data_IF_022135535908
#
_entry.id   IF_022135535908
#
_cell.length_a   1.000
_cell.length_b   1.000
_cell.length_c   1.000
_cell.angle_alpha   90.00
_cell.angle_beta   90.00
_cell.angle_gamma   90.00
#
_symmetry.space_group_name_H-M   'P 1'
#
loop_
_entity.id
_entity.type
_entity.pdbx_description
1 polymer ?
#
# COMPACT_ATOMS: atom_id res chain seq x y z
N UNK A 1 11.82 -5.73 8.88
CA UNK A 1 11.42 -4.82 9.96
C UNK A 1 11.32 -5.59 11.89
N UNK A 2 10.24 -6.70 11.15
CA UNK A 2 10.15 -7.53 13.06
C UNK A 2 11.49 -8.30 13.13
N UNK A 3 11.81 -8.94 12.17
CA UNK A 3 13.18 -10.02 12.45
C UNK A 3 14.28 -9.03 12.50
N UNK A 4 14.50 -7.64 12.25
CA UNK A 4 15.98 -7.59 12.21
C UNK A 4 15.43 -6.44 13.86
N UNK A 5 16.88 -6.94 14.53
CA UNK A 5 17.74 -6.05 15.59
C UNK A 5 17.69 -4.18 15.63
N UNK A 6 17.17 -3.84 16.46
CA UNK A 6 17.74 -2.28 16.12
C UNK A 6 19.26 -2.03 17.06
N UNK A 7 19.73 -1.06 15.54
CA UNK A 7 20.96 -0.57 16.16
C UNK A 7 21.40 0.31 16.86
N UNK A 8 20.63 1.61 17.07
CA UNK A 8 20.26 2.02 17.73
C UNK A 8 19.83 2.17 19.18
N UNK A 9 19.10 0.96 19.55
CA UNK A 9 18.72 0.33 20.73
C UNK A 9 18.77 -1.49 21.12
N UNK A 10 20.15 -1.71 20.90
CA UNK A 10 20.36 -2.94 21.71
C UNK A 10 19.58 -3.74 22.57
N UNK A 11 19.02 -4.98 21.89
CA UNK A 11 18.34 -6.02 22.47
C UNK A 11 16.50 -5.57 22.17
N UNK A 12 16.82 -4.42 21.43
CA UNK A 12 15.09 -4.24 20.80
C UNK A 12 15.41 -4.88 19.36
N UNK A 13 14.32 -4.31 18.49
CA UNK A 13 13.77 -4.80 17.06
C UNK A 13 13.56 -3.24 16.69
N UNK A 14 14.12 -3.47 15.60
CA UNK A 14 13.58 -2.31 14.05
C UNK A 14 11.99 -1.99 14.32
N UNK A 15 11.17 -3.22 14.62
CA UNK A 15 9.83 -3.03 14.83
C UNK A 15 9.38 -3.79 16.41
N UNK A 16 9.07 -2.87 17.23
CA UNK A 16 8.65 -3.29 18.34
C UNK A 16 7.94 -4.34 18.64
N UNK A 17 7.95 -5.65 19.72
CA UNK A 17 7.10 -6.72 19.68
C UNK A 17 6.19 -5.93 20.71
N UNK A 18 5.80 -4.88 20.78
CA UNK A 18 4.49 -4.94 21.96
C UNK A 18 3.25 -5.72 21.53
N UNK A 19 1.73 -5.72 22.28
CA UNK A 19 1.00 -6.40 22.34
C UNK A 19 0.14 -5.81 21.30
N UNK A 20 0.04 -4.51 20.76
CA UNK A 20 -0.52 -4.18 19.79
C UNK A 20 0.23 -4.70 18.18
N UNK A 21 1.46 -4.53 18.32
CA UNK A 21 2.04 -5.26 16.61
C UNK A 21 1.76 -6.63 16.75
N UNK A 22 2.37 -7.22 18.11
CA UNK A 22 2.08 -8.85 17.87
C UNK A 22 0.96 -9.42 18.03
N UNK A 23 -0.41 -8.64 18.09
CA UNK A 23 -1.55 -8.99 17.86
C UNK A 23 -1.94 -9.12 16.13
N UNK A 24 -1.15 -7.93 15.61
CA UNK A 24 -1.28 -7.74 13.75
C UNK A 24 -0.55 -8.72 13.23
N UNK A 25 0.74 -9.40 14.01
CA UNK A 25 1.27 -10.05 13.18
C UNK A 25 0.66 -11.60 13.45
N UNK A 26 0.17 -12.07 14.18
CA UNK A 26 0.24 -13.40 15.00
C UNK A 26 -0.68 -14.53 14.05
N UNK A 27 -1.30 -13.85 13.08
CA UNK A 27 -2.12 -14.66 12.43
C UNK A 27 -1.28 -15.47 10.99
N UNK A 28 0.19 -14.32 10.84
CA UNK A 28 1.80 -14.70 10.30
C UNK A 28 2.11 -15.82 10.96
N UNK A 29 2.22 -15.51 12.24
CA UNK A 29 3.22 -16.11 12.84
C UNK A 29 2.91 -17.65 13.68
N UNK A 30 1.67 -17.55 14.00
CA UNK A 30 0.77 -18.97 13.84
C UNK A 30 1.01 -19.83 12.82
N UNK A 31 1.03 -19.16 11.35
CA UNK A 31 1.46 -20.05 10.37
C UNK A 31 2.95 -20.45 9.69
N UNK A 32 3.82 -19.34 9.66
CA UNK A 32 5.08 -19.26 9.63
C UNK A 32 5.74 -19.69 10.79
N UNK A 33 5.31 -19.96 11.94
CA UNK A 33 5.89 -20.21 13.21
C UNK A 33 7.54 -19.39 13.47
N UNK A 34 7.46 -18.57 14.40
CA UNK A 34 8.63 -17.64 14.16
C UNK A 34 10.19 -18.30 14.72
N UNK A 35 10.79 -18.04 14.12
CA UNK A 35 12.22 -18.41 14.20
C UNK A 35 12.40 -20.20 13.41
N UNK A 36 11.66 -20.36 12.56
CA UNK A 36 11.26 -21.70 12.16
C UNK A 36 12.19 -21.37 10.68
N UNK A 37 12.36 -22.61 9.92
CA UNK A 37 13.05 -22.11 8.62
C UNK A 37 12.23 -21.39 7.71
N UNK A 38 10.52 -22.24 7.47
CA UNK A 38 9.67 -20.98 6.47
C UNK A 38 9.87 -19.56 7.09
N UNK A 39 9.65 -19.61 8.11
CA UNK A 39 9.85 -18.23 8.69
C UNK A 39 10.68 -17.29 7.88
N UNK A 40 12.10 -17.99 8.19
CA UNK A 40 13.60 -17.13 7.78
C UNK A 40 13.15 -17.00 6.44
N UNK A 41 13.13 -18.41 5.93
CA UNK A 41 12.97 -18.58 4.33
C UNK A 41 11.93 -17.20 3.23
N UNK A 42 10.53 -16.80 3.77
CA UNK A 42 9.59 -16.33 3.65
C UNK A 42 10.07 -14.54 4.20
N UNK A 43 10.91 -14.59 4.99
CA UNK A 43 11.40 -12.69 4.91
C UNK A 43 12.23 -12.75 3.86
N UNK A 44 13.48 -13.91 3.72
CA UNK A 44 14.52 -13.28 2.85
C UNK A 44 13.95 -13.22 1.62
N UNK A 45 12.78 -13.90 1.34
CA UNK A 45 11.95 -14.12 -0.35
C UNK A 45 11.83 -12.37 -0.31
N UNK A 46 10.24 -12.08 0.56
CA UNK A 46 9.85 -10.99 0.67
C UNK A 46 11.12 -9.31 0.56
N UNK A 47 12.58 -10.12 1.30
CA UNK A 47 13.72 -9.15 1.62
C UNK A 47 14.23 -8.75 -0.46
N UNK A 48 13.75 -9.91 -1.25
CA UNK A 48 14.10 -10.00 -2.27
C UNK A 48 13.46 -9.47 -3.25
N UNK A 49 12.72 -8.76 -3.29
CA UNK A 49 11.50 -8.41 -4.15
C UNK A 49 11.93 -6.84 -4.28
N UNK A 50 11.88 -6.20 -5.32
CA UNK A 50 11.65 -5.30 -5.86
C UNK A 50 10.73 -4.41 -4.86
N UNK A 51 10.92 -2.82 -4.63
CA UNK A 51 10.02 -1.71 -4.44
C UNK A 51 8.63 -1.91 -5.57
N UNK A 52 9.63 -1.78 -7.08
CA UNK A 52 8.63 -1.37 -7.83
C UNK A 52 9.50 -1.91 -9.15
N UNK A 53 8.39 -1.93 -9.89
CA UNK A 53 8.94 -2.49 -11.59
C UNK A 53 9.03 -1.46 -12.69
N UNK A 54 9.63 -0.89 -13.07
CA UNK A 54 9.58 -0.36 -14.67
C UNK A 54 10.14 -0.64 -16.09
N UNK A 55 8.94 -1.32 -16.49
CA UNK A 55 9.57 -2.34 -17.71
C UNK A 55 9.17 -1.36 -18.86
N UNK A 56 9.56 -1.26 -19.84
CA UNK A 56 9.31 -1.03 -21.42
C UNK A 56 7.89 -0.66 -21.72
N UNK A 57 6.55 -1.48 -21.07
CA UNK A 57 5.59 -1.25 -21.62
C UNK A 57 4.71 -1.41 -20.73
N UNK A 58 4.94 -1.21 -18.96
CA UNK A 58 4.32 -1.16 -17.84
C UNK A 58 4.81 -0.98 -16.54
N UNK A 59 4.40 -0.73 -15.50
CA UNK A 59 5.07 -0.30 -14.57
C UNK A 59 4.40 -1.27 -13.18
N UNK A 60 5.18 -1.82 -12.37
CA UNK A 60 4.20 -2.37 -11.19
C UNK A 60 4.56 -1.80 -9.75
N UNK A 61 3.44 -1.43 -8.77
CA UNK A 61 4.05 -0.92 -7.73
C UNK A 61 3.44 -1.44 -6.49
N UNK A 62 3.44 -1.98 -5.17
CA UNK A 62 2.41 -2.44 -4.34
C UNK A 62 1.16 -1.43 -3.87
N UNK A 63 1.44 -0.53 -3.82
CA UNK A 63 0.56 1.15 -3.44
C UNK A 63 0.15 2.07 -3.78
N UNK A 64 1.49 2.92 -4.35
CA UNK A 64 1.18 4.36 -5.20
C UNK A 64 2.28 4.46 -5.56
N UNK A 65 2.47 5.18 -6.96
CA UNK A 65 3.90 5.31 -7.94
C UNK A 65 3.41 6.51 -7.49
N UNK A 66 4.76 7.30 -6.56
CA UNK A 66 4.58 8.84 -6.20
C UNK A 66 6.18 9.07 -6.36
N UNK A 67 6.34 9.84 -7.72
CA UNK A 67 7.49 10.01 -8.04
C UNK A 67 8.69 11.20 -7.21
N UNK A 68 8.50 11.44 -6.10
CA UNK A 68 9.09 12.09 -5.34
C UNK A 68 9.78 11.51 -4.22
N UNK A 69 8.82 10.24 -3.79
CA UNK A 69 8.86 9.02 -2.48
C UNK A 69 9.76 8.38 -3.45
N UNK A 70 9.98 7.85 -4.63
CA UNK A 70 11.08 7.17 -5.37
C UNK A 70 11.94 7.81 -5.51
N UNK A 71 12.34 9.07 -5.69
CA UNK A 71 13.51 9.81 -5.51
C UNK A 71 13.99 9.53 -4.48
N UNK A 72 13.31 10.01 -3.23
CA UNK A 72 13.90 9.57 -1.76
C UNK A 72 14.37 8.30 -1.57
N UNK A 73 13.77 7.63 -2.16
CA UNK A 73 14.32 6.03 -2.05
C UNK A 73 15.23 5.43 -2.95
N UNK A 74 15.63 6.18 -3.96
CA UNK A 74 17.16 5.76 -4.67
C UNK A 74 17.85 5.26 -3.86
N UNK A 75 18.42 6.39 -3.07
CA UNK A 75 19.68 5.71 -2.47
C UNK A 75 19.93 4.32 -0.94
N UNK A 76 18.78 4.17 -1.09
CA UNK A 76 18.57 2.81 -0.30
C UNK A 76 18.04 2.03 -0.61
N UNK A 77 18.14 1.21 -2.49
CA UNK A 77 17.82 0.46 -3.44
C UNK A 77 18.88 0.25 -3.87
N UNK A 78 18.98 -1.14 -4.75
CA UNK A 78 20.18 -1.32 -5.53
C UNK A 78 19.61 -1.41 -6.94
N UNK A 79 20.39 -2.10 -8.01
CA UNK A 79 19.97 -1.57 -9.15
C UNK A 79 18.76 -2.48 -9.60
N UNK A 80 18.47 -3.70 -9.15
CA UNK A 80 17.25 -4.10 -9.20
C UNK A 80 15.84 -3.59 -8.60
N UNK A 81 16.17 -2.04 -7.80
CA UNK A 81 15.12 -1.64 -6.75
C UNK A 81 14.60 -2.04 -5.88
N UNK A 82 15.56 -3.15 -5.15
CA UNK A 82 15.44 -3.88 -3.95
C UNK A 82 16.17 -2.85 -2.60
N UNK A 83 15.49 -3.25 -1.83
CA UNK A 83 16.07 -2.31 -0.16
C UNK A 83 17.32 -3.30 0.15
N UNK A 84 18.18 -2.03 0.33
CA UNK A 84 19.57 -2.13 0.41
C UNK A 84 19.99 -2.97 1.89
N UNK A 85 20.31 -4.25 2.38
CA UNK A 85 20.31 -4.83 3.79
C UNK A 85 20.71 -3.74 5.23
N UNK A 86 21.80 -2.63 4.39
CA UNK A 86 21.69 -1.28 5.67
C UNK A 86 20.93 -0.54 5.93
N UNK A 87 19.65 -0.16 4.47
CA UNK A 87 18.88 0.87 4.57
C UNK A 87 17.69 1.02 5.48
N UNK A 88 17.55 -0.49 6.09
CA UNK A 88 16.34 -1.01 7.11
C UNK A 88 15.93 0.07 8.09
N UNK A 89 17.01 0.16 8.71
CA UNK A 89 16.98 1.48 10.16
C UNK A 89 16.70 2.47 9.71
N UNK A 90 17.48 3.06 8.43
CA UNK A 90 16.38 4.63 7.72
C UNK A 90 14.90 4.39 7.69
N UNK A 91 14.89 3.35 6.93
CA UNK A 91 13.56 3.61 6.11
C UNK A 91 12.37 3.18 7.54
N UNK A 92 13.08 2.72 8.85
CA UNK A 92 11.98 2.28 9.44
C UNK A 92 11.71 3.11 10.17
N UNK A 93 12.68 4.44 10.75
CA UNK A 93 12.79 5.58 11.83
C UNK A 93 11.20 6.30 11.18
N UNK A 94 10.12 6.15 11.85
CA UNK A 94 9.05 6.95 11.93
C UNK A 94 9.53 9.03 12.07
N UNK A 95 8.65 9.28 11.03
CA UNK A 95 8.69 10.95 11.37
C UNK A 95 9.83 11.08 10.47
N UNK A 96 10.80 10.34 9.31
CA UNK A 96 11.75 11.19 8.59
C UNK A 96 11.52 10.37 7.31
N UNK A 97 12.02 11.62 6.08
CA UNK A 97 11.99 11.46 4.91
C UNK A 97 11.41 10.58 4.08
N UNK A 98 12.98 9.36 4.69
CA UNK A 98 12.71 8.00 4.31
C UNK A 98 11.70 6.94 4.35
N UNK A 99 11.35 7.00 5.71
CA UNK A 99 10.17 6.49 6.00
C UNK A 99 9.04 6.63 5.37
N UNK A 100 8.69 7.95 5.31
CA UNK A 100 7.31 8.54 5.03
C UNK A 100 7.18 8.24 3.63
N UNK A 101 8.55 8.30 2.66
CA UNK A 101 8.45 7.63 1.09
C UNK A 101 8.31 6.21 1.53
N UNK A 102 8.52 5.61 1.74
CA UNK A 102 8.61 4.18 1.98
C UNK A 102 7.03 3.41 2.30
N UNK A 103 6.26 4.48 3.37
CA UNK A 103 4.84 4.22 3.72
C UNK A 103 4.49 4.60 2.10
N UNK A 104 4.77 5.49 1.71
CA UNK A 104 3.51 6.35 0.24
C UNK A 104 3.70 4.76 -0.70
N UNK A 105 4.95 4.63 -0.88
CA UNK A 105 4.96 3.27 -1.89
C UNK A 105 4.59 1.87 -1.41
N UNK A 106 4.45 1.54 -0.40
CA UNK A 106 4.05 0.14 0.25
C UNK A 106 2.81 0.60 0.71
N UNK A 107 2.29 1.42 1.27
CA UNK A 107 0.48 1.72 2.23
C UNK A 107 -0.41 2.70 1.43
N UNK A 108 0.25 3.37 0.20
CA UNK A 108 -0.94 4.52 -0.46
C UNK A 108 -0.33 5.74 0.01
N UNK A 109 -1.13 6.60 -0.75
CA UNK A 109 -1.17 8.53 0.11
C UNK A 109 -2.22 8.41 1.04
N UNK A 110 -1.45 8.77 2.14
CA UNK A 110 -2.32 9.24 3.41
C UNK A 110 -2.43 10.78 3.00
N UNK A 111 -3.33 11.70 3.31
CA UNK A 111 -3.91 13.01 2.88
C UNK A 111 -4.12 13.16 4.22
N UNK A 112 -3.72 14.54 4.82
CA UNK A 112 -4.30 15.21 6.33
C UNK A 112 -5.60 15.58 5.85
N UNK A 113 -6.71 15.54 7.06
CA UNK A 113 -7.49 16.57 6.71
C UNK A 113 -7.54 17.60 7.31
N UNK A 114 -8.61 18.49 6.76
CA UNK A 114 -8.86 19.95 7.60
C UNK A 114 -8.75 19.38 9.07
N UNK A 115 -7.99 21.01 9.34
CA UNK A 115 -8.26 21.25 10.77
C UNK A 115 -9.90 21.19 11.44
N UNK A 116 -9.99 20.50 13.05
CA UNK A 116 -11.02 20.44 13.19
C UNK A 116 -12.23 19.09 12.46
N UNK A 117 -11.51 18.37 12.00
CA UNK A 117 -11.82 17.28 11.03
C UNK A 117 -11.24 15.78 11.64
N UNK A 118 -11.74 14.64 11.88
CA UNK A 118 -11.30 13.51 12.41
C UNK A 118 -12.35 12.38 12.48
N UNK A 119 -11.80 11.38 12.55
CA UNK A 119 -12.82 9.69 13.08
C UNK A 119 -12.10 8.57 13.42
N UNK A 120 -13.02 7.91 14.41
CA UNK A 120 -12.52 6.77 14.77
C UNK A 120 -12.70 5.75 13.64
N UNK A 121 -11.47 5.27 14.00
CA UNK A 121 -11.24 3.59 13.18
C UNK A 121 -11.93 2.51 13.61
N UNK A 122 -12.14 1.02 13.03
CA UNK A 122 -12.93 0.46 13.68
C UNK A 122 -12.35 -0.38 14.75
N UNK A 123 -11.45 -0.30 15.15
CA UNK A 123 -10.07 -0.17 16.13
C UNK A 123 -10.18 0.33 17.12
N UNK A 124 -11.13 1.73 17.13
CA UNK A 124 -10.84 2.39 18.38
C UNK A 124 -9.47 3.72 18.37
N UNK A 125 -9.37 3.65 17.14
CA UNK A 125 -7.75 4.53 17.38
C UNK A 125 -8.80 6.32 16.62
N UNK A 126 -8.19 7.06 16.76
CA UNK A 126 -8.68 8.36 16.35
C UNK A 126 -7.69 8.81 15.05
N UNK A 127 -8.59 9.02 13.73
CA UNK A 127 -7.78 9.44 12.67
C UNK A 127 -8.19 11.24 12.17
N UNK A 128 -6.90 11.50 12.10
CA UNK A 128 -7.04 12.92 11.28
C UNK A 128 -6.67 12.52 10.20
N UNK A 129 -5.99 11.75 9.15
CA UNK A 129 -5.55 11.56 7.83
C UNK A 129 -6.82 10.54 6.97
N UNK A 130 -6.92 10.42 5.59
CA UNK A 130 -7.36 9.74 4.99
C UNK A 130 -6.14 8.69 4.25
N UNK A 131 -6.75 7.88 3.90
CA UNK A 131 -5.87 7.56 2.68
C UNK A 131 -6.95 7.99 1.51
N UNK A 132 -5.83 8.48 0.41
CA UNK A 132 -6.79 9.07 -0.75
C UNK A 132 -6.61 8.01 -2.07
N UNK A 133 -7.73 8.09 -2.61
CA UNK A 133 -7.47 7.62 -4.33
C UNK A 133 -6.91 8.45 -5.02
N UNK A 134 -5.46 8.33 -4.87
CA UNK A 134 -4.39 9.41 -5.37
C UNK A 134 -4.43 9.12 -6.64
N UNK A 135 -4.90 8.37 -7.52
CA UNK A 135 -5.11 8.75 -9.02
C UNK A 135 -6.52 9.14 -10.00
N UNK A 136 -7.42 9.61 -8.86
CA UNK A 136 -8.33 10.42 -9.19
C UNK A 136 -7.66 12.04 -9.36
N UNK A 137 -8.02 12.84 -10.50
CA UNK A 137 -7.46 14.20 -10.69
C UNK A 137 -8.44 15.38 -10.52
N UNK A 138 -9.94 14.75 -10.90
CA UNK A 138 -10.85 15.70 -10.73
C UNK A 138 -11.86 16.71 -9.73
N UNK A 139 -11.21 17.87 -9.34
CA UNK A 139 -12.21 18.92 -8.67
C UNK A 139 -12.50 17.85 -7.32
N UNK A 140 -12.21 16.95 -6.79
CA UNK A 140 -12.87 15.92 -5.88
C UNK A 140 -12.54 16.33 -4.36
N UNK A 141 -13.54 16.25 -3.76
CA UNK A 141 -13.12 16.33 -2.10
C UNK A 141 -12.27 15.60 -1.19
N UNK A 142 -12.41 16.07 0.09
CA UNK A 142 -11.67 14.97 0.84
C UNK A 142 -12.56 13.37 0.68
N UNK A 143 -13.99 13.50 1.20
CA UNK A 143 -14.69 12.68 1.06
C UNK A 143 -15.04 12.17 -0.20
N UNK A 144 -14.94 12.05 -1.54
CA UNK A 144 -14.62 11.65 -2.15
C UNK A 144 -13.95 11.08 -3.11
N UNK A 145 -12.70 11.07 -2.44
CA UNK A 145 -11.34 10.36 -2.27
C UNK A 145 -10.82 9.29 -1.46
N UNK A 146 -12.27 9.48 -0.44
CA UNK A 146 -11.48 8.76 1.17
C UNK A 146 -11.65 7.15 1.05
N UNK A 147 -11.08 6.96 1.18
CA UNK A 147 -10.85 5.33 1.06
C UNK A 147 -11.04 4.71 2.59
N UNK A 148 -12.37 5.47 3.23
CA UNK A 148 -12.65 4.62 4.63
C UNK A 148 -13.45 3.65 4.76
N UNK A 149 -13.76 3.25 5.88
CA UNK A 149 -15.01 2.55 6.42
C UNK A 149 -15.76 3.33 5.99
N UNK A 150 -17.40 2.59 5.51
CA UNK A 150 -18.75 3.44 5.36
C UNK A 150 -19.24 4.23 6.57
N UNK A 151 -19.13 3.65 7.75
CA UNK A 151 -19.24 4.36 9.15
C UNK A 151 -18.72 5.10 9.34
N UNK A 152 -17.30 6.16 8.41
CA UNK A 152 -16.53 6.92 8.82
C UNK A 152 -16.56 8.29 7.98
N UNK A 153 -17.61 7.24 6.25
CA UNK A 153 -17.58 8.74 5.15
C UNK A 153 -18.08 9.83 5.72
N UNK A 154 -19.18 10.37 6.38
CA UNK A 154 -19.97 11.07 6.61
C UNK A 154 -19.49 12.20 7.70
N UNK A 155 -18.00 11.78 8.41
CA UNK A 155 -17.62 12.71 9.06
C UNK A 155 -15.93 13.37 8.10
N UNK A 156 -16.16 13.05 6.62
CA UNK A 156 -14.84 13.25 6.03
C UNK A 156 -15.72 14.28 5.43
N UNK A 157 -15.17 15.70 5.36
CA UNK A 157 -15.40 16.80 4.47
C UNK A 157 -15.63 16.71 3.49
N UNK A 158 -16.91 17.31 2.43
CA UNK A 158 -17.21 17.77 1.44
C UNK A 158 -16.27 18.91 1.00
N UNK A 159 -15.11 19.65 1.34
CA UNK A 159 -14.19 20.40 1.06
C UNK A 159 -13.28 19.82 -0.16
N UNK A 160 -13.00 20.70 -1.14
CA UNK A 160 -11.77 20.25 -2.03
C UNK A 160 -10.80 20.43 -1.60
N UNK A 161 -10.11 19.08 -2.52
CA UNK A 161 -8.39 18.82 -1.82
C UNK A 161 -7.71 19.72 -2.62
N UNK A 162 -6.73 20.20 -1.80
CA UNK A 162 -5.76 20.94 -3.01
C UNK A 162 -5.15 20.60 -4.45
N UNK A 163 -5.03 21.00 -5.13
CA UNK A 163 -4.53 20.36 -6.59
C UNK A 163 -2.97 19.70 -6.39
N UNK A 164 -2.01 20.26 -5.64
CA UNK A 164 -1.04 19.32 -5.39
C UNK A 164 -0.53 18.86 -4.65
N UNK A 165 -1.42 18.01 -3.93
CA UNK A 165 -1.79 16.94 -3.19
C UNK A 165 -2.02 15.92 -3.53
N UNK A 166 -2.15 15.56 -4.61
CA UNK A 166 -2.57 14.00 -5.36
C UNK A 166 -1.95 14.24 -6.54
N UNK A 167 -0.86 13.64 -6.53
CA UNK A 167 0.24 12.86 -7.41
C UNK A 167 -0.31 12.24 -8.71
N UNK A 168 -1.67 12.35 -8.85
CA UNK A 168 -2.36 11.33 -10.04
C UNK A 168 -1.44 10.24 -10.37
N UNK A 169 -1.62 9.93 -11.89
CA UNK A 169 -0.64 9.19 -12.65
C UNK A 169 0.13 9.40 -13.74
N UNK A 170 0.97 9.85 -14.38
CA UNK A 170 1.53 9.92 -15.98
C UNK A 170 1.07 9.15 -16.89
N UNK A 171 -0.20 8.99 -17.55
CA UNK A 171 -0.99 8.31 -18.82
C UNK A 171 -0.44 7.66 -19.23
N UNK A 172 1.02 7.30 -19.25
CA UNK A 172 2.21 7.07 -20.54
C UNK A 172 1.80 5.26 -20.63
N UNK A 173 1.82 4.41 -19.06
CA UNK A 173 1.85 3.39 -19.38
C UNK A 173 1.18 2.62 -18.56
N UNK A 174 0.28 1.84 -18.63
CA UNK A 174 0.00 0.78 -17.33
C UNK A 174 0.95 0.57 -16.41
N UNK A 175 -0.21 0.92 -14.78
CA UNK A 175 0.67 0.82 -13.96
C UNK A 175 -0.80 -0.48 -12.94
N UNK A 176 0.12 -1.48 -12.75
CA UNK A 176 -0.36 -2.26 -11.89
C UNK A 176 -0.10 -2.33 -10.23
N UNK A 177 -1.24 -2.29 -9.47
CA UNK A 177 -1.11 -2.18 -7.99
C UNK A 177 -1.92 -2.93 -7.27
N UNK A 178 -1.67 -3.22 -5.91
CA UNK A 178 -2.37 -4.11 -4.66
C UNK A 178 -2.98 -3.37 -3.74
N UNK A 179 -2.97 -3.79 -2.66
CA UNK A 179 -3.08 -2.91 -1.31
C UNK A 179 -4.22 -2.50 -0.65
N UNK A 180 -5.19 -1.97 -1.64
CA UNK A 180 -6.46 -1.40 -1.91
C UNK A 180 -7.49 -2.53 -1.16
N UNK A 181 -7.35 -4.00 -1.24
CA UNK A 181 -8.56 -4.69 -0.70
C UNK A 181 -10.31 -4.32 -1.62
N UNK A 182 -9.50 -3.98 -2.53
CA UNK A 182 -10.72 -4.45 -4.04
C UNK A 182 -11.85 -4.83 -3.66
N UNK A 183 -13.39 -4.70 -4.04
CA UNK A 183 -14.42 -5.84 -4.09
C UNK A 183 -14.89 -5.91 -5.01
N UNK A 184 -16.08 -6.27 -5.65
CA UNK A 184 -16.59 -6.55 -6.79
C UNK A 184 -16.08 -7.25 -8.17
N UNK A 185 -16.73 -6.85 -9.10
CA UNK A 185 -16.21 -7.38 -10.00
C UNK A 185 -14.68 -6.67 -10.89
N UNK A 186 -13.81 -7.36 -11.03
CA UNK A 186 -12.54 -6.51 -11.42
C UNK A 186 -12.50 -5.80 -12.39
N UNK A 187 -11.85 -4.65 -12.42
CA UNK A 187 -11.73 -3.74 -13.40
C UNK A 187 -11.04 -2.89 -13.51
N UNK A 188 -10.42 -1.81 -14.55
CA UNK A 188 -9.47 -0.51 -14.51
C UNK A 188 -10.00 0.67 -13.75
N UNK A 189 -8.98 1.00 -12.55
CA UNK A 189 -9.48 2.04 -11.82
C UNK A 189 -9.35 3.42 -12.53
N UNK A 190 -8.55 3.56 -13.94
CA UNK A 190 -8.56 4.59 -14.78
C UNK A 190 -7.79 3.69 -16.22
N UNK A 191 -8.06 4.38 -17.00
CA UNK A 191 -7.74 3.43 -18.21
C UNK A 191 -6.00 2.93 -18.40
N UNK A 192 -5.47 3.30 -17.50
CA UNK A 192 -3.80 3.20 -16.91
C UNK A 192 -3.43 2.72 -15.85
N UNK A 193 -4.81 2.24 -14.90
CA UNK A 193 -4.04 2.10 -13.26
C UNK A 193 -5.35 0.61 -13.55
N UNK A 194 -4.91 -0.31 -12.72
CA UNK A 194 -5.21 -1.70 -12.28
C UNK A 194 -5.18 -1.94 -10.79
N UNK A 195 -5.90 -2.24 -9.96
CA UNK A 195 -5.33 -2.89 -8.83
C UNK A 195 -5.97 -4.43 -9.31
N UNK A 196 -5.02 -5.25 -8.59
CA UNK A 196 -5.26 -6.77 -8.67
C UNK A 196 -5.47 -6.91 -6.93
N UNK A 197 -5.44 -6.39 -6.18
CA UNK A 197 -5.79 -6.89 -4.61
C UNK A 197 -7.22 -6.61 -4.45
N UNK A 198 -8.15 -8.04 -5.02
CA UNK A 198 -9.18 -8.30 -4.61
C UNK A 198 -9.60 -9.18 -3.77
N UNK A 199 -9.07 -8.69 -2.50
CA UNK A 199 -9.18 -9.14 -1.01
C UNK A 199 -9.50 -11.19 -1.11
N UNK A 200 -8.67 -11.55 -1.26
CA UNK A 200 -8.72 -12.86 -1.56
C UNK A 200 -9.17 -13.65 -0.06
N UNK A 201 -7.77 -12.98 1.18
CA UNK A 201 -8.08 -13.10 2.04
C UNK A 201 -8.88 -12.47 3.05
N UNK A 202 -10.04 -11.92 2.96
CA UNK A 202 -11.71 -11.53 3.37
C UNK A 202 -12.27 -12.55 3.86
N UNK A 203 -11.63 -13.12 4.28
CA UNK A 203 -12.47 -14.34 5.19
C UNK A 203 -13.69 -13.68 6.28
N UNK A 204 -13.26 -12.92 7.11
CA UNK A 204 -13.60 -12.30 8.36
C UNK A 204 -14.11 -10.58 7.81
N UNK A 205 -14.60 -10.41 6.72
CA UNK A 205 -15.19 -9.00 6.40
C UNK A 205 -16.49 -9.16 6.89
N UNK A 206 -17.40 -7.85 7.22
CA UNK A 206 -18.59 -8.04 6.86
C UNK A 206 -18.88 -8.12 5.51
N UNK A 207 -18.13 -8.30 3.89
CA UNK A 207 -18.49 -8.25 2.57
C UNK A 207 -19.23 -9.14 2.31
N UNK A 208 -19.90 -8.68 1.56
CA UNK A 208 -20.92 -9.81 1.44
C UNK A 208 -20.58 -10.24 0.04
N UNK A 209 -19.51 -10.28 -0.67
CA UNK A 209 -18.77 -10.42 -1.87
C UNK A 209 -17.76 -11.65 -1.98
N UNK A 210 -17.35 -12.37 -1.61
CA UNK A 210 -16.36 -13.25 -1.65
C UNK A 210 -15.09 -12.59 -2.49
N UNK A 211 -13.80 -12.81 -2.05
CA UNK A 211 -12.57 -12.26 -2.43
C UNK A 211 -12.52 -12.53 -3.71
N UNK A 212 -11.27 -12.46 -4.55
CA UNK A 212 -10.85 -12.83 -5.88
C UNK A 212 -9.14 -12.75 -5.63
N UNK A 213 -8.67 -14.42 -6.03
CA UNK A 213 -7.21 -14.40 -6.56
C UNK A 213 -7.68 -13.35 -8.31
N UNK A 214 -7.16 -12.23 -8.36
CA UNK A 214 -7.26 -11.52 -9.74
C UNK A 214 -5.95 -11.21 -10.50
N UNK A 215 -5.68 -11.79 -11.48
CA UNK A 215 -4.54 -11.11 -12.20
C UNK A 215 -4.81 -10.46 -13.79
N UNK A 216 -4.10 -10.13 -14.21
CA UNK A 216 -4.20 -8.98 -15.48
C UNK A 216 -3.61 -9.66 -16.46
N UNK A 217 -3.92 -10.18 -17.55
CA UNK A 217 -3.32 -10.73 -18.86
C UNK A 217 -2.95 -9.41 -19.78
N UNK A 218 -1.60 -8.78 -19.45
CA UNK A 218 -1.13 -7.87 -20.69
C UNK A 218 -0.78 -8.26 -21.84
N UNK A 219 -1.22 -7.49 -23.10
CA UNK A 219 -0.83 -8.26 -24.46
C UNK A 219 -0.26 -7.26 -24.89
N UNK A 220 0.64 -5.95 -24.38
CA UNK A 220 1.19 -4.95 -25.28
C UNK A 220 0.29 -3.45 -24.87
N UNK A 221 -1.21 -3.60 -24.57
CA UNK A 221 -2.24 -2.73 -25.01
C UNK A 221 -1.11 -1.74 -24.02
N UNK A 222 -1.64 -0.11 -24.07
CA UNK A 222 -1.44 1.24 -23.61
C UNK A 222 -2.51 1.03 -22.53
N UNK A 223 -3.70 1.28 -23.14
CA UNK A 223 -4.42 1.52 -22.01
C UNK A 223 -5.50 -0.17 -21.80
N UNK A 224 -5.86 -0.18 -19.90
CA UNK A 224 -6.52 -1.33 -19.79
C UNK A 224 -7.74 -1.89 -20.10
N UNK A 225 -7.44 -2.98 -20.52
CA UNK A 225 -9.04 -3.95 -20.75
C UNK A 225 -9.75 -4.27 -19.92
N UNK A 226 -11.43 -4.55 -19.75
CA UNK A 226 -11.94 -5.05 -18.56
C UNK A 226 -11.59 -6.59 -18.79
N UNK A 227 -11.95 -7.05 -20.28
CA UNK A 227 -11.63 -8.23 -20.64
C UNK A 227 -10.67 -9.36 -20.71
N UNK A 228 -9.45 -7.98 -20.03
CA UNK A 228 -8.10 -8.89 -19.60
C UNK A 228 -7.99 -9.57 -18.45
N UNK A 229 -9.03 -9.02 -16.88
CA UNK A 229 -8.61 -9.47 -16.25
C UNK A 229 -9.10 -11.02 -15.73
N UNK A 230 -8.43 -11.87 -15.12
CA UNK A 230 -8.96 -13.39 -14.97
C UNK A 230 -8.73 -13.56 -13.70
N UNK A 231 -9.76 -13.85 -13.30
CA UNK A 231 -9.93 -14.47 -11.58
C UNK A 231 -10.15 -16.00 -10.92
N UNK A 232 -10.07 -16.28 -9.59
CA UNK A 232 -10.67 -17.12 -9.49
C UNK A 232 -11.78 -16.88 -7.94
N UNK A 233 -12.54 -17.41 -7.84
CA UNK A 233 -13.06 -17.01 -6.26
C UNK A 233 -13.09 -18.30 -5.25
#
# INVERSE_FOLDING_TARGET
>A
AWTMPDPENPGSYLRPHTERYLRQHQVFLEQAVEGSALHLEIINWLKGLPLFLELPGFRVIHACWHPPSLQILIPFLDSENRVLPSAWPALTRKGTEPFEALETVLKGLNIELPSGYGFDDKDGNFRNEIRAQWWELNGLTYRDLAMVPPSAIEQIPHIPVPDDILPGYLEDKPLFVGHYWMTGEPEPLTPYIACLDYSIAARNTKATTKGKLCAYQWRGETELLRDRFVWVS
#
